data_IF_501698688488
#
_entry.id   IF_501698688488
#
_cell.length_a   1.000
_cell.length_b   1.000
_cell.length_c   1.000
_cell.angle_alpha   90.00
_cell.angle_beta   90.00
_cell.angle_gamma   90.00
#
_symmetry.space_group_name_H-M   'P 1'
#
loop_
_entity.id
_entity.type
_entity.pdbx_description
1 polymer ?
#
# COMPACT_ATOMS: atom_id res chain seq x y z
N UNK A 1 18.50 61.20 -4.24
CA UNK A 1 17.14 60.75 -3.54
C UNK A 1 17.59 59.22 -4.06
N UNK A 2 17.83 58.68 -3.44
CA UNK A 2 18.21 57.10 -3.64
C UNK A 2 16.92 56.43 -3.04
N UNK A 3 15.71 55.51 -4.00
CA UNK A 3 15.29 54.43 -4.28
C UNK A 3 15.45 53.38 -3.75
N UNK A 4 15.47 53.19 -2.48
CA UNK A 4 15.17 51.73 -2.27
C UNK A 4 14.99 50.39 -2.21
N UNK A 5 14.64 49.81 -3.50
CA UNK A 5 14.02 48.77 -3.65
C UNK A 5 13.63 48.12 -2.71
N UNK A 6 12.40 47.76 -2.22
CA UNK A 6 12.15 46.59 -1.38
C UNK A 6 11.79 45.02 -2.32
N UNK A 7 12.94 44.54 -1.91
CA UNK A 7 12.77 42.92 -2.96
C UNK A 7 11.36 42.52 -2.01
N UNK A 8 10.47 42.04 -1.98
CA UNK A 8 9.48 41.02 -1.37
C UNK A 8 9.82 39.91 -1.30
N UNK A 9 10.46 39.38 -0.47
CA UNK A 9 10.20 37.58 -0.37
C UNK A 9 9.16 37.17 -0.38
N UNK A 10 8.46 36.74 -1.26
CA UNK A 10 7.24 36.03 -0.91
C UNK A 10 7.74 34.80 -0.70
N UNK A 11 7.06 34.00 0.90
CA UNK A 11 7.02 32.99 1.41
C UNK A 11 6.39 32.11 1.31
N UNK A 12 6.13 31.33 -0.02
CA UNK A 12 5.11 30.42 -0.74
C UNK A 12 5.00 29.43 1.08
N UNK A 13 3.70 29.71 1.54
CA UNK A 13 2.89 28.68 2.42
C UNK A 13 3.14 27.11 2.31
N UNK A 14 3.64 26.13 2.74
CA UNK A 14 4.05 24.83 2.76
C UNK A 14 2.47 24.40 2.48
N UNK A 15 2.45 23.35 1.25
CA UNK A 15 1.71 22.80 0.55
C UNK A 15 0.80 22.06 1.84
N UNK A 16 -0.43 21.90 2.17
CA UNK A 16 -1.35 21.33 3.11
C UNK A 16 -1.17 20.10 2.40
N UNK A 17 -1.44 18.43 3.46
CA UNK A 17 -1.41 17.70 3.04
C UNK A 17 -2.98 17.36 2.24
N UNK A 18 -2.56 16.82 1.59
CA UNK A 18 -3.85 16.42 0.42
C UNK A 18 -4.69 14.91 0.77
N UNK A 19 -6.03 14.65 0.72
CA UNK A 19 -6.38 13.29 0.64
C UNK A 19 -6.67 12.79 -0.94
N UNK A 20 -6.17 11.58 -0.77
CA UNK A 20 -6.47 11.19 -1.92
C UNK A 20 -7.19 9.41 -2.22
N UNK A 21 -8.08 9.49 -3.30
CA UNK A 21 -8.81 7.86 -2.86
C UNK A 21 -8.00 7.37 -3.77
N UNK A 22 -7.92 6.14 -3.90
CA UNK A 22 -7.07 4.65 -4.44
C UNK A 22 -8.30 4.46 -5.53
N UNK A 23 -8.01 4.23 -6.56
CA UNK A 23 -8.34 3.83 -7.81
C UNK A 23 -8.25 2.76 -7.78
N UNK A 24 -9.65 2.02 -7.88
CA UNK A 24 -9.80 0.40 -7.29
C UNK A 24 -9.67 -0.58 -8.81
N UNK A 25 -9.58 -0.01 -9.88
CA UNK A 25 -9.54 -0.70 -11.46
C UNK A 25 -8.17 -0.58 -11.42
N UNK A 26 -6.82 0.38 -10.93
CA UNK A 26 -6.00 0.22 -10.98
C UNK A 26 -4.87 0.18 -10.24
N UNK A 27 -5.23 -0.11 -8.72
CA UNK A 27 -4.63 -0.26 -7.57
C UNK A 27 -4.85 -1.69 -7.69
N UNK A 28 -3.63 -2.70 -7.17
CA UNK A 28 -3.46 -3.97 -7.51
C UNK A 28 -2.32 -4.19 -6.05
N UNK A 29 -3.21 -5.44 -4.84
CA UNK A 29 -1.87 -5.90 -3.82
C UNK A 29 -1.65 -6.80 -4.54
N UNK A 30 -0.57 -7.88 -4.86
CA UNK A 30 0.12 -8.58 -5.22
C UNK A 30 1.18 -9.38 -3.44
N UNK A 31 1.17 -10.71 -3.90
CA UNK A 31 2.24 -11.71 -2.97
C UNK A 31 2.31 -12.41 -3.84
N UNK A 32 3.86 -12.53 -3.38
CA UNK A 32 4.80 -13.75 -4.03
C UNK A 32 5.42 -14.63 -2.97
N UNK A 33 5.55 -16.54 -3.08
CA UNK A 33 6.07 -17.16 -1.92
C UNK A 33 7.12 -18.23 -2.87
N UNK A 34 7.81 -18.29 -2.58
CA UNK A 34 8.65 -19.65 -3.64
C UNK A 34 7.99 -20.81 -2.91
N UNK A 35 7.75 -21.64 -3.99
CA UNK A 35 7.20 -23.26 -3.72
C UNK A 35 7.97 -23.98 -3.92
N UNK A 36 8.72 -24.63 -2.60
CA UNK A 36 10.04 -25.64 -2.42
C UNK A 36 11.13 -25.35 -2.99
N UNK A 37 11.43 -24.07 -3.81
CA UNK A 37 12.49 -24.23 -4.21
C UNK A 37 12.20 -24.19 -6.30
N UNK A 38 11.01 -24.23 -6.30
CA UNK A 38 10.96 -25.01 -7.83
C UNK A 38 10.24 -23.90 -8.56
N UNK A 39 9.46 -23.01 -8.08
CA UNK A 39 8.69 -22.14 -8.45
C UNK A 39 8.39 -20.86 -7.49
N UNK A 40 7.65 -19.52 -8.33
CA UNK A 40 7.35 -18.13 -7.43
C UNK A 40 5.99 -18.72 -7.46
N UNK A 41 5.03 -19.06 -6.79
CA UNK A 41 3.85 -18.98 -7.03
C UNK A 41 3.51 -17.48 -6.05
N UNK A 42 2.47 -16.96 -7.39
CA UNK A 42 1.91 -15.56 -7.05
C UNK A 42 0.45 -15.77 -6.88
N UNK A 43 -0.11 -14.64 -6.17
CA UNK A 43 -1.64 -14.69 -5.67
C UNK A 43 -1.70 -13.25 -5.41
N UNK A 44 -3.06 -12.36 -5.33
CA UNK A 44 -3.22 -11.03 -5.39
C UNK A 44 -4.75 -10.87 -3.81
N UNK A 45 -4.72 -10.04 -3.66
CA UNK A 45 -6.37 -9.24 -3.04
C UNK A 45 -7.18 -8.30 -4.24
N UNK A 46 -8.24 -8.69 -4.37
CA UNK A 46 -9.12 -7.87 -5.11
C UNK A 46 -9.76 -6.94 -4.46
N UNK A 47 -9.71 -7.13 -3.10
CA UNK A 47 -10.20 -6.15 -2.72
C UNK A 47 -9.38 -5.27 -1.59
N UNK A 48 -9.62 -3.85 -1.53
CA UNK A 48 -9.10 -3.07 -0.21
C UNK A 48 -9.96 -1.84 -0.22
N UNK A 49 -9.88 -1.21 0.92
CA UNK A 49 -9.65 0.21 1.75
C UNK A 49 -8.20 0.99 2.08
N UNK A 50 -8.45 2.18 1.20
CA UNK A 50 -6.83 2.32 1.45
C UNK A 50 -7.30 4.19 2.07
N UNK A 51 -7.31 4.73 3.05
CA UNK A 51 -7.47 5.95 3.32
C UNK A 51 -6.32 6.55 3.00
N UNK A 52 -5.83 7.59 2.12
CA UNK A 52 -4.01 8.13 1.65
C UNK A 52 -4.32 9.56 2.12
N UNK A 53 -3.03 10.32 2.73
CA UNK A 53 -3.16 11.88 3.16
C UNK A 53 -1.50 11.65 2.24
N UNK A 54 -1.61 12.52 0.80
CA UNK A 54 -0.55 12.59 0.84
C UNK A 54 0.34 14.24 0.36
N UNK A 55 1.14 14.37 1.16
CA UNK A 55 2.06 15.71 1.11
C UNK A 55 3.64 15.11 -0.03
N UNK A 56 3.16 16.02 -1.01
CA UNK A 56 4.95 15.90 -2.80
C UNK A 56 5.89 16.55 -2.41
N UNK A 57 5.23 17.47 -1.32
CA UNK A 57 6.48 18.38 -0.71
C UNK A 57 7.48 17.62 0.03
N UNK A 58 6.39 17.38 1.36
CA UNK A 58 6.96 16.97 2.41
C UNK A 58 6.18 15.66 2.59
N UNK A 59 7.35 13.95 2.07
CA UNK A 59 6.26 13.11 1.77
C UNK A 59 6.15 12.65 3.27
N UNK A 60 7.10 12.75 4.41
CA UNK A 60 6.82 12.57 5.94
C UNK A 60 6.05 13.08 6.61
N UNK A 61 5.09 13.57 6.04
CA UNK A 61 3.70 14.50 7.14
C UNK A 61 2.05 12.92 5.48
N UNK A 62 3.13 12.63 5.06
CA UNK A 62 1.96 11.65 4.29
C UNK A 62 1.52 10.37 5.47
N UNK A 63 0.10 9.66 4.79
CA UNK A 63 -0.38 9.15 5.91
C UNK A 63 -1.27 7.84 4.90
N UNK A 64 -0.94 6.60 5.38
CA UNK A 64 -1.63 5.64 4.63
C UNK A 64 -2.65 4.70 5.70
N UNK A 65 -3.55 4.51 5.67
CA UNK A 65 -4.18 3.28 6.02
C UNK A 65 -5.00 2.64 5.44
N UNK A 66 -4.45 0.88 5.39
CA UNK A 66 -4.83 -0.32 4.35
C UNK A 66 -6.08 -1.10 5.46
N UNK A 67 -6.76 -1.17 4.79
CA UNK A 67 -7.63 -2.70 4.84
C UNK A 67 -7.99 -3.56 4.07
N UNK A 68 -7.73 -4.34 4.29
CA UNK A 68 -7.90 -5.85 3.30
C UNK A 68 -8.59 -6.92 3.31
N UNK A 69 -9.51 -7.53 3.47
CA UNK A 69 -10.55 -8.26 3.47
C UNK A 69 -9.86 -9.39 3.01
N UNK A 70 -9.66 -10.71 4.11
CA UNK A 70 -9.29 -12.09 4.02
C UNK A 70 -9.86 -13.05 2.72
N UNK A 71 -10.82 -12.61 3.02
CA UNK A 71 -11.87 -13.27 1.78
C UNK A 71 -11.67 -12.34 0.09
N UNK A 72 -11.08 -11.75 -0.06
CA UNK A 72 -10.25 -11.48 -1.44
C UNK A 72 -9.44 -11.62 -1.97
N UNK A 73 -9.32 -12.85 -1.38
CA UNK A 73 -7.75 -13.16 -1.79
C UNK A 73 -8.39 -14.39 -3.02
N UNK A 74 -7.37 -14.27 -4.30
CA UNK A 74 -7.19 -15.01 -5.44
C UNK A 74 -5.89 -15.36 -5.98
N UNK A 75 -5.46 -16.65 -6.02
CA UNK A 75 -4.62 -17.25 -5.74
C UNK A 75 -4.86 -18.08 -7.20
N UNK A 76 -5.62 -17.79 -8.07
CA UNK A 76 -6.57 -18.47 -9.62
C UNK A 76 -6.64 -19.36 -9.29
N UNK A 77 -6.73 -20.22 -7.76
CA UNK A 77 -7.37 -21.41 -7.53
C UNK A 77 -8.56 -21.68 -6.45
N UNK A 78 -9.85 -21.51 -6.96
CA UNK A 78 -10.95 -21.80 -5.61
C UNK A 78 -10.60 -22.10 -4.52
N UNK A 79 -10.14 -23.65 -5.02
CA UNK A 79 -9.91 -24.77 -4.03
C UNK A 79 -8.65 -24.20 -2.78
N UNK A 80 -7.35 -23.56 -3.56
CA UNK A 80 -6.38 -22.94 -2.65
C UNK A 80 -7.12 -21.46 -2.07
N UNK A 81 -8.01 -20.74 -2.33
CA UNK A 81 -8.60 -19.69 -2.12
C UNK A 81 -9.32 -19.96 -0.66
N UNK A 82 -10.32 -20.98 -0.81
CA UNK A 82 -11.33 -21.53 0.11
C UNK A 82 -9.89 -21.68 1.47
N UNK A 83 -9.03 -22.85 1.33
CA UNK A 83 -7.88 -23.29 2.25
C UNK A 83 -6.80 -22.20 2.86
N UNK A 84 -6.95 -21.19 2.32
CA UNK A 84 -6.16 -19.92 2.93
C UNK A 84 -6.76 -19.33 3.82
N UNK A 85 -8.16 -19.04 3.83
CA UNK A 85 -9.53 -18.84 4.99
C UNK A 85 -9.35 -19.73 6.43
N UNK A 86 -8.36 -21.35 5.88
CA UNK A 86 -8.55 -21.97 6.97
C UNK A 86 -7.87 -21.27 8.50
N UNK A 87 -7.98 -21.85 9.73
CA UNK A 87 -7.43 -21.85 10.83
C UNK A 87 -6.08 -21.80 10.70
N UNK A 88 -5.17 -22.43 9.81
CA UNK A 88 -3.83 -23.16 9.56
C UNK A 88 -3.32 -21.83 9.09
N UNK A 89 -3.90 -20.69 8.11
CA UNK A 89 -3.75 -20.01 7.51
C UNK A 89 -4.29 -18.72 7.86
N UNK A 90 -5.16 -17.96 7.02
CA UNK A 90 -5.11 -16.76 7.69
C UNK A 90 -6.04 -16.55 8.73
N UNK A 91 -7.15 -17.84 8.81
CA UNK A 91 -8.30 -17.82 10.12
C UNK A 91 -9.28 -16.56 10.03
N UNK A 92 -9.75 -16.98 8.70
CA UNK A 92 -10.81 -15.33 8.12
C UNK A 92 -12.04 -15.35 9.00
N UNK A 93 -12.36 -16.37 9.39
CA UNK A 93 -13.91 -16.49 10.20
C UNK A 93 -13.21 -15.66 11.52
N UNK A 94 -12.67 -15.81 12.33
CA UNK A 94 -11.70 -15.13 14.08
C UNK A 94 -10.88 -13.71 13.16
N UNK A 95 -10.39 -13.72 12.17
CA UNK A 95 -9.68 -12.74 11.61
C UNK A 95 -10.24 -11.95 9.82
N UNK A 96 -10.97 -11.39 9.75
CA UNK A 96 -11.86 -11.20 8.45
C UNK A 96 -10.62 -10.36 7.26
N UNK A 97 -9.84 -9.42 7.87
CA UNK A 97 -9.42 -8.25 7.42
C UNK A 97 -7.68 -8.24 7.73
N UNK A 98 -6.80 -7.99 6.93
CA UNK A 98 -5.78 -7.29 7.29
C UNK A 98 -5.90 -6.17 7.40
N UNK A 99 -4.99 -5.58 8.41
CA UNK A 99 -4.64 -4.21 8.53
C UNK A 99 -2.87 -3.38 8.70
N UNK A 100 -2.75 -2.09 7.97
CA UNK A 100 -1.60 -1.58 8.33
C UNK A 100 -2.21 -0.02 8.17
N UNK A 101 -0.89 0.43 9.01
CA UNK A 101 -1.27 1.62 9.31
C UNK A 101 0.18 2.15 9.49
N UNK A 102 0.44 3.46 8.37
CA UNK A 102 1.95 4.09 8.53
C UNK A 102 2.35 4.51 10.05
N UNK A 103 3.48 4.30 10.90
CA UNK A 103 4.26 4.79 11.67
C UNK A 103 5.10 5.85 11.72
N UNK A 104 5.60 5.93 10.55
CA UNK A 104 6.83 6.78 10.31
C UNK A 104 6.90 6.66 8.38
N UNK A 105 7.54 7.56 7.84
CA UNK A 105 8.13 8.08 6.58
C UNK A 105 9.13 8.48 6.54
N UNK A 106 10.13 8.02 6.17
CA UNK A 106 11.85 8.83 5.74
C UNK A 106 12.18 8.81 4.64
N UNK A 107 11.65 10.09 3.69
CA UNK A 107 12.23 10.64 2.62
C UNK A 107 13.76 10.21 1.68
N UNK A 108 14.13 9.43 0.86
CA UNK A 108 15.04 9.12 0.38
C UNK A 108 15.85 10.33 -0.25
N UNK A 109 14.74 10.36 -1.45
CA UNK A 109 14.88 11.40 -2.33
C UNK A 109 13.48 12.10 -2.49
N UNK A 110 13.56 12.39 -4.17
CA UNK A 110 12.19 12.81 -4.65
C UNK A 110 11.37 12.28 -5.49
N UNK A 111 11.37 10.67 -4.93
CA UNK A 111 10.70 10.34 -5.56
C UNK A 111 10.39 8.64 -4.95
N UNK A 112 11.95 8.48 -3.93
CA UNK A 112 11.77 7.35 -3.03
C UNK A 112 11.94 7.99 -1.30
N UNK A 113 10.75 7.04 -0.87
CA UNK A 113 10.39 7.01 0.61
C UNK A 113 10.44 5.00 1.20
N UNK A 114 10.74 5.39 2.32
CA UNK A 114 11.02 4.29 3.08
C UNK A 114 9.47 4.79 4.13
N UNK A 115 8.61 3.87 4.13
CA UNK A 115 7.25 3.99 4.87
C UNK A 115 7.56 2.89 5.57
N UNK A 116 7.44 2.75 6.76
CA UNK A 116 6.97 1.93 8.02
C UNK A 116 6.08 1.93 9.03
N UNK A 117 5.11 0.42 8.78
CA UNK A 117 3.94 0.88 9.72
C UNK A 117 3.70 -0.46 10.63
N UNK A 118 2.45 -0.36 11.58
CA UNK A 118 2.07 -1.72 12.14
C UNK A 118 1.19 -2.11 11.18
N UNK A 119 1.61 -3.83 10.82
CA UNK A 119 0.98 -4.56 9.95
C UNK A 119 0.19 -5.40 11.15
N UNK A 120 -0.87 -5.80 10.50
CA UNK A 120 -1.57 -6.36 11.53
C UNK A 120 -2.53 -7.80 11.18
N UNK A 121 -1.91 -8.93 11.09
CA UNK A 121 -2.55 -10.28 10.15
C UNK A 121 -2.56 -11.20 11.22
N UNK A 122 -3.99 -11.94 10.98
CA UNK A 122 -4.25 -13.05 12.04
C UNK A 122 -3.80 -12.82 13.46
N UNK A 123 -4.30 -11.80 14.12
CA UNK A 123 -4.31 -10.86 15.29
C UNK A 123 -2.98 -11.06 15.67
N UNK A 124 -2.01 -10.89 14.85
CA UNK A 124 -0.42 -10.56 15.41
C UNK A 124 -0.29 -9.30 14.31
N UNK A 125 0.44 -7.89 15.37
CA UNK A 125 0.65 -7.22 14.93
C UNK A 125 2.08 -6.47 14.77
N UNK A 126 3.24 -6.79 13.73
CA UNK A 126 4.46 -6.33 13.91
C UNK A 126 4.87 -5.09 12.56
N UNK A 127 5.75 -4.39 13.14
CA UNK A 127 6.37 -3.65 11.70
C UNK A 127 6.79 -3.88 10.82
N UNK A 128 6.60 -3.53 9.78
CA UNK A 128 6.62 -3.57 8.34
C UNK A 128 6.93 -2.54 7.73
N UNK A 129 7.99 -2.39 7.17
CA UNK A 129 8.81 -1.51 6.13
C UNK A 129 8.40 -1.52 4.43
N UNK A 130 8.47 -0.71 4.14
CA UNK A 130 7.72 -0.61 2.76
C UNK A 130 8.82 0.30 1.33
N UNK A 131 9.43 0.08 0.82
CA UNK A 131 10.24 0.97 0.18
C UNK A 131 9.27 0.81 -1.27
N UNK A 132 8.80 2.51 -1.32
CA UNK A 132 7.56 3.15 -1.85
C UNK A 132 8.43 3.95 -2.99
N UNK A 133 8.10 4.09 -3.84
CA UNK A 133 8.28 4.54 -5.51
C UNK A 133 7.08 5.70 -5.73
N UNK A 134 7.02 6.80 -5.57
CA UNK A 134 6.29 8.28 -6.34
C UNK A 134 6.94 7.41 -7.70
N UNK A 135 5.46 7.24 -8.57
CA UNK A 135 5.85 7.22 -10.37
C UNK A 135 5.69 8.51 -10.93
N UNK A 136 5.17 9.38 -9.96
CA UNK A 136 4.52 10.73 -11.02
C UNK A 136 3.12 11.25 -10.17
N UNK A 137 2.82 12.05 -10.86
CA UNK A 137 1.34 12.66 -11.00
C UNK A 137 0.92 13.51 -12.21
N UNK A 138 -0.30 13.48 -12.38
CA UNK A 138 -0.37 14.02 -13.48
C UNK A 138 -1.86 14.62 -13.25
N UNK A 139 -2.33 15.48 -14.33
CA UNK A 139 -3.65 15.95 -14.43
C UNK A 139 -4.59 15.17 -15.24
N UNK A 140 -5.72 14.47 -14.62
CA UNK A 140 -6.18 13.72 -15.62
C UNK A 140 -7.02 14.22 -17.36
N UNK A 141 -6.75 14.15 -18.11
CA UNK A 141 -7.42 14.42 -19.29
C UNK A 141 -8.88 14.47 -19.10
N UNK A 142 -9.40 14.21 -18.64
CA UNK A 142 -10.59 14.16 -18.95
C UNK A 142 -11.20 14.11 -17.43
N UNK A 143 -11.14 14.14 -16.26
CA UNK A 143 -11.91 14.47 -15.20
C UNK A 143 -10.91 15.49 -14.37
N UNK A 144 -10.15 16.05 -15.39
CA UNK A 144 -9.53 17.30 -14.29
C UNK A 144 -9.38 17.28 -13.27
N UNK A 145 -8.76 16.39 -12.61
CA UNK A 145 -8.43 15.84 -11.08
C UNK A 145 -6.74 15.40 -11.02
N UNK A 146 -6.23 15.97 -10.36
CA UNK A 146 -4.63 15.02 -10.11
C UNK A 146 -4.86 13.80 -9.62
N UNK A 147 -4.13 13.07 -10.30
CA UNK A 147 -4.06 11.52 -10.20
C UNK A 147 -2.22 11.36 -10.27
N UNK A 148 -1.90 10.34 -9.09
CA UNK A 148 -0.86 10.01 -8.62
C UNK A 148 -0.54 8.50 -8.86
N UNK A 149 0.58 7.94 -9.01
CA UNK A 149 1.02 7.13 -9.20
C UNK A 149 2.13 6.26 -7.93
N UNK A 150 1.59 4.76 -7.35
CA UNK A 150 2.65 4.61 -6.54
C UNK A 150 3.45 3.44 -7.04
N UNK A 151 4.28 2.68 -6.69
CA UNK A 151 4.83 1.55 -6.26
C UNK A 151 5.28 1.27 -4.85
N UNK A 152 5.19 0.27 -3.77
CA UNK A 152 5.71 -0.30 -2.75
C UNK A 152 5.90 -2.11 -2.69
N UNK A 153 6.66 -1.89 -2.06
CA UNK A 153 7.32 -3.51 -2.46
C UNK A 153 7.54 -3.58 -0.53
N UNK A 154 7.63 -4.37 -0.12
CA UNK A 154 8.10 -5.30 1.10
C UNK A 154 8.09 -6.56 1.27
N UNK A 155 9.14 -7.46 2.15
CA UNK A 155 9.14 -9.31 2.48
C UNK A 155 8.71 -9.09 3.54
N UNK A 156 7.87 -9.82 4.55
CA UNK A 156 7.32 -9.95 5.13
C UNK A 156 7.63 -11.58 5.81
N UNK A 157 7.77 -12.04 7.02
CA UNK A 157 7.93 -13.46 7.71
C UNK A 157 6.45 -13.63 8.10
N UNK A 158 6.22 -14.45 6.81
CA UNK A 158 4.68 -15.31 7.15
C UNK A 158 4.67 -15.90 8.18
N UNK A 159 5.54 -16.69 8.91
CA UNK A 159 5.46 -17.91 10.06
C UNK A 159 5.52 -16.52 11.74
N UNK A 160 6.33 -15.38 11.20
CA UNK A 160 6.36 -14.53 12.47
C UNK A 160 4.43 -14.36 11.95
N UNK A 161 3.49 -13.97 11.49
CA UNK A 161 2.36 -13.70 11.58
C UNK A 161 1.50 -14.89 11.64
N UNK A 162 2.33 -16.07 11.69
CA UNK A 162 1.09 -17.27 11.82
C UNK A 162 0.39 -17.85 10.73
N UNK A 163 0.55 -17.17 9.47
CA UNK A 163 -0.32 -17.51 8.33
C UNK A 163 0.40 -18.81 7.52
N UNK A 164 2.04 -19.16 7.97
CA UNK A 164 2.33 -20.33 7.36
C UNK A 164 2.42 -21.34 8.27
N UNK A 165 1.47 -22.60 7.91
CA UNK A 165 1.64 -24.00 8.70
C UNK A 165 2.37 -24.93 8.11
N UNK A 166 3.03 -24.76 6.94
CA UNK A 166 3.43 -25.34 6.27
C UNK A 166 5.09 -26.09 6.76
N UNK A 167 5.87 -26.91 6.35
CA UNK A 167 7.21 -26.84 6.69
C UNK A 167 8.30 -26.11 6.24
N UNK A 168 9.40 -25.49 6.75
CA UNK A 168 10.18 -24.64 6.09
C UNK A 168 10.78 -24.90 4.26
N UNK A 169 11.07 -26.28 4.17
CA UNK A 169 11.51 -26.73 2.60
C UNK A 169 10.43 -26.58 1.61
N UNK A 170 8.87 -26.50 1.97
CA UNK A 170 8.13 -26.76 1.21
C UNK A 170 7.34 -25.04 1.00
N UNK A 171 7.02 -24.33 2.08
CA UNK A 171 6.96 -22.74 1.92
C UNK A 171 7.86 -22.23 2.86
N UNK A 172 9.08 -21.38 2.72
CA UNK A 172 9.75 -20.58 3.24
C UNK A 172 9.31 -19.50 4.18
N UNK A 173 10.17 -19.06 4.62
CA UNK A 173 8.77 -17.91 5.61
C UNK A 173 8.27 -16.63 5.06
N UNK A 174 9.47 -16.31 4.17
CA UNK A 174 9.46 -15.06 3.04
C UNK A 174 8.72 -15.28 2.52
N UNK A 175 7.79 -13.85 2.12
CA UNK A 175 6.40 -13.14 1.13
C UNK A 175 6.92 -12.26 0.78
N UNK A 176 7.13 -12.03 -0.62
CA UNK A 176 7.27 -10.92 -1.13
C UNK A 176 5.67 -9.99 -1.09
N UNK A 177 5.39 -8.42 -0.68
CA UNK A 177 4.54 -8.02 -1.59
C UNK A 177 4.56 -6.78 -1.83
N UNK A 178 3.88 -6.87 -3.46
CA UNK A 178 4.10 -5.44 -4.29
C UNK A 178 2.64 -4.86 -4.65
N UNK A 179 2.88 -3.69 -4.18
CA UNK A 179 1.13 -3.02 -4.53
C UNK A 179 1.55 -2.21 -5.68
N UNK A 180 0.58 -2.08 -6.47
CA UNK A 180 0.68 -1.00 -7.30
C UNK A 180 -0.50 0.12 -7.31
N UNK A 181 -0.25 1.22 -6.83
CA UNK A 181 -1.36 2.35 -7.25
C UNK A 181 -1.85 3.07 -7.47
N UNK A 182 -2.70 3.67 -8.22
CA UNK A 182 -3.16 4.73 -9.15
C UNK A 182 -4.27 5.88 -7.94
N UNK A 183 -4.31 6.83 -7.59
CA UNK A 183 -5.38 7.89 -6.36
C UNK A 183 -5.71 8.99 -7.20
N UNK A 184 -6.70 9.40 -7.32
CA UNK A 184 -7.05 10.80 -7.70
C UNK A 184 -7.11 11.56 -6.29
N UNK A 185 -6.86 12.71 -6.22
CA UNK A 185 -7.03 13.76 -5.46
C UNK A 185 -8.40 13.74 -5.13
N UNK A 186 -8.59 14.37 -3.29
CA UNK A 186 -10.06 14.32 -3.53
C UNK A 186 -10.54 13.17 -2.81
N UNK A 187 -12.30 12.97 -2.52
CA UNK A 187 -12.65 11.88 -1.58
C UNK A 187 -13.35 10.69 -2.29
N UNK A 188 -13.30 10.77 -3.83
CA UNK A 188 -13.80 10.04 -4.42
C UNK A 188 -12.65 9.91 -6.06
N UNK A 189 -13.13 8.57 -6.50
CA UNK A 189 -12.77 7.88 -7.98
C UNK A 189 -14.17 8.73 -9.11
N UNK A 190 -13.66 9.68 -9.84
CA UNK A 190 -15.05 10.17 -10.60
C UNK A 190 -15.56 9.48 -11.28
N UNK A 191 -14.83 8.12 -11.86
CA UNK A 191 -15.95 7.15 -12.55
C UNK A 191 -17.10 6.19 -11.58
N UNK A 192 -16.54 5.81 -10.66
CA UNK A 192 -17.96 5.08 -9.80
C UNK A 192 -18.63 5.78 -9.13
N UNK A 193 -18.94 7.29 -9.80
CA UNK A 193 -20.46 7.69 -9.39
C UNK A 193 -21.51 7.51 -10.53
N UNK A 194 -21.98 6.58 -10.14
CA UNK A 194 -23.02 6.60 -11.45
C UNK A 194 -24.45 5.97 -10.02
#
# INVERSE_FOLDING_TARGET
MMLMGMIGVSSSLPAEPVQYTADKWHTRIYFTVNHMGLSNFSGRFLEHDINFIFDEEDMENSRVEVTVPVSSIDTFSPELNSKMGDEGFFDSENHPALHFITTNIEQIDATHARMTGDMTIKGVTLPVAFDVLFNGKILHPRFNLNNAGFTATATIDNRAFKVNPLPEWMLPSDTSIRIEMEAFEGDSVPYYSN
#
